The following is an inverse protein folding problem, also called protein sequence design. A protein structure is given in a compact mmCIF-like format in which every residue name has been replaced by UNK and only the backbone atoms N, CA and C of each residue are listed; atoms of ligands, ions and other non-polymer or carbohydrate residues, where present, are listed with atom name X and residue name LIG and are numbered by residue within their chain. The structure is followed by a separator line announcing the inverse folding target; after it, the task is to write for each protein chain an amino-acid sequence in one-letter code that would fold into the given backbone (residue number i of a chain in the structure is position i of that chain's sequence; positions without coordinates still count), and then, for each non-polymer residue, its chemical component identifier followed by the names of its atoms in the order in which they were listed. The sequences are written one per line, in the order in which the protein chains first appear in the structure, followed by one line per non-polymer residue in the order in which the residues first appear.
data_IF_082639579411
#
_entry.id   IF_082639579411
#
_cell.length_a   1.000
_cell.length_b   1.000
_cell.length_c   1.000
_cell.angle_alpha   90.00
_cell.angle_beta   90.00
_cell.angle_gamma   90.00
#
_symmetry.space_group_name_H-M   'P 1'
#
loop_
_entity.id
_entity.type
_entity.pdbx_description
1 polymer ?
#
# COMPACT_ATOMS: atom_id res chain seq x y z
N UNK A 1 -15.39 -2.97 11.52
CA UNK A 1 -14.90 -3.95 12.16
C UNK A 1 -15.84 -4.84 12.75
N UNK A 2 -16.74 -4.25 14.30
CA UNK A 2 -17.50 -5.41 14.53
C UNK A 2 -18.46 -5.93 13.91
N UNK A 3 -19.37 -5.31 12.52
CA UNK A 3 -20.16 -6.05 11.71
C UNK A 3 -19.75 -7.29 10.95
N UNK A 4 -18.27 -6.90 10.90
CA UNK A 4 -17.51 -8.32 10.12
C UNK A 4 -17.24 -9.11 10.76
N UNK A 5 -16.73 -8.89 11.97
CA UNK A 5 -16.00 -10.01 13.21
C UNK A 5 -17.13 -10.47 14.24
N UNK A 6 -18.26 -9.97 14.13
CA UNK A 6 -19.13 -10.19 15.35
C UNK A 6 -19.13 -9.89 16.19
N UNK A 7 -18.31 -9.05 16.78
CA UNK A 7 -17.80 -8.69 18.01
C UNK A 7 -17.27 -7.34 17.98
N UNK A 8 -17.08 -6.77 19.00
CA UNK A 8 -16.65 -5.14 19.47
C UNK A 8 -15.36 -5.51 19.83
N UNK A 9 -14.25 -4.85 19.93
CA UNK A 9 -12.84 -4.38 20.31
C UNK A 9 -12.51 -4.42 21.69
N UNK A 10 -13.76 -3.93 22.37
CA UNK A 10 -14.02 -4.46 23.62
C UNK A 10 -13.74 -5.77 24.26
N UNK A 11 -14.47 -6.61 23.31
CA UNK A 11 -14.69 -8.09 23.64
C UNK A 11 -13.14 -8.93 23.12
N UNK A 12 -12.14 -7.81 22.45
CA UNK A 12 -10.75 -8.35 22.17
C UNK A 12 -11.21 -9.33 20.48
N UNK A 13 -12.21 -8.93 19.75
CA UNK A 13 -12.32 -9.30 19.01
C UNK A 13 -11.29 -8.58 17.65
N UNK A 14 -10.91 -7.49 17.72
CA UNK A 14 -9.91 -7.05 17.18
C UNK A 14 -9.82 -5.76 17.89
N UNK A 15 -8.26 -5.13 17.14
CA UNK A 15 -7.84 -3.96 17.66
C UNK A 15 -8.10 -3.13 16.20
N UNK A 16 -7.83 -1.59 17.13
CA UNK A 16 -7.51 -1.05 16.16
C UNK A 16 -7.07 -0.64 15.03
N UNK A 17 -5.82 -1.18 15.09
CA UNK A 17 -4.82 -1.22 13.96
C UNK A 17 -5.45 -2.21 12.65
N UNK A 18 -6.33 -3.32 13.04
CA UNK A 18 -6.83 -3.63 11.88
C UNK A 18 -7.70 -2.86 11.18
N UNK A 19 -8.46 -2.27 11.91
CA UNK A 19 -9.49 -1.35 11.03
C UNK A 19 -9.05 -0.06 9.82
N UNK A 20 -7.25 0.10 10.54
CA UNK A 20 -6.33 1.46 9.57
C UNK A 20 -5.99 -0.09 8.59
N UNK A 21 -5.57 -0.99 8.95
CA UNK A 21 -5.04 -2.16 7.54
C UNK A 21 -6.22 -2.37 6.75
N UNK A 22 -7.17 -2.76 7.03
CA UNK A 22 -8.72 -3.05 6.56
C UNK A 22 -8.92 -1.67 5.42
N UNK A 23 -8.34 -0.66 5.95
CA UNK A 23 -8.60 0.73 5.32
C UNK A 23 -7.75 0.84 4.06
N UNK A 24 -6.04 0.55 4.61
CA UNK A 24 -5.67 0.58 3.05
C UNK A 24 -5.80 -0.62 2.19
N UNK A 25 -6.12 -1.31 2.67
CA UNK A 25 -6.45 -2.80 1.64
C UNK A 25 -7.56 -2.25 0.50
N UNK A 26 -8.15 -1.34 1.63
CA UNK A 26 -9.75 -1.21 0.41
C UNK A 26 -9.07 -0.07 -0.71
N UNK A 27 -8.06 0.99 -0.07
CA UNK A 27 -7.06 1.36 -0.76
C UNK A 27 -6.40 0.90 -2.26
N UNK A 28 -6.36 -0.02 -1.84
CA UNK A 28 -5.51 -0.56 -2.79
C UNK A 28 -6.37 -1.39 -4.03
N UNK A 29 -7.15 -2.19 -3.42
CA UNK A 29 -8.70 -2.92 -4.14
C UNK A 29 -8.77 -1.88 -5.45
N UNK A 30 -9.18 -0.89 -4.60
CA UNK A 30 -9.76 0.30 -5.46
C UNK A 30 -9.20 0.81 -6.62
N UNK A 31 -7.80 1.05 -6.64
CA UNK A 31 -6.52 1.01 -7.47
C UNK A 31 -6.23 0.28 -8.28
N UNK A 32 -6.17 -1.23 -7.70
CA UNK A 32 -6.28 -2.22 -9.14
C UNK A 32 -7.18 -2.36 -9.59
N UNK A 33 -8.74 -1.89 -9.54
CA UNK A 33 -9.68 -2.07 -10.27
C UNK A 33 -9.95 -0.41 -10.95
N UNK A 34 -9.82 0.24 -10.11
CA UNK A 34 -10.30 2.19 -11.08
C UNK A 34 -8.75 2.66 -11.69
N UNK A 35 -7.78 2.28 -10.86
CA UNK A 35 -6.49 2.91 -11.06
C UNK A 35 -6.09 3.32 -12.62
N UNK A 36 -6.56 2.28 -13.64
CA UNK A 36 -6.48 2.48 -15.02
C UNK A 36 -7.59 3.53 -15.69
N UNK A 37 -8.33 4.00 -15.36
CA UNK A 37 -9.80 4.68 -15.82
C UNK A 37 -8.94 6.19 -15.00
N UNK A 38 -8.45 6.23 -13.81
CA UNK A 38 -7.85 7.37 -13.09
C UNK A 38 -7.07 7.73 -13.82
N UNK A 39 -5.54 7.28 -14.32
CA UNK A 39 -5.39 7.57 -15.01
C UNK A 39 -5.66 8.18 -16.67
N UNK A 40 -6.51 7.33 -17.69
CA UNK A 40 -6.91 7.76 -18.47
C UNK A 40 -7.58 8.77 -18.41
N UNK A 41 -8.38 9.43 -16.94
CA UNK A 41 -8.84 10.75 -16.63
C UNK A 41 -8.11 12.06 -16.80
N UNK A 42 -6.98 11.68 -15.60
CA UNK A 42 -5.81 12.83 -15.45
C UNK A 42 -5.44 13.36 -16.85
N UNK A 43 -4.88 12.32 -17.40
CA UNK A 43 -4.55 12.40 -18.76
C UNK A 43 -2.80 12.35 -19.20
N UNK A 44 -2.68 11.74 -20.34
CA UNK A 44 -1.17 11.95 -20.69
C UNK A 44 0.18 13.64 -20.65
N UNK A 45 -1.22 14.46 -20.96
CA UNK A 45 -0.40 15.94 -21.11
C UNK A 45 0.42 16.43 -19.79
N UNK A 46 0.56 17.76 -20.05
CA UNK A 46 1.46 18.20 -18.54
C UNK A 46 1.21 18.09 -17.16
N UNK A 47 -0.59 18.50 -17.40
CA UNK A 47 -1.08 18.84 -16.38
C UNK A 47 -1.70 17.43 -15.52
N UNK A 48 -1.40 16.44 -16.56
CA UNK A 48 -1.89 14.75 -16.18
C UNK A 48 -1.47 14.28 -14.86
N UNK A 49 -0.12 14.45 -14.35
CA UNK A 49 0.37 14.52 -13.06
C UNK A 49 -0.33 15.10 -11.67
N UNK A 50 -0.33 15.90 -12.19
CA UNK A 50 -1.46 17.01 -11.07
C UNK A 50 -2.50 16.52 -11.02
N UNK A 51 -3.32 16.24 -12.54
CA UNK A 51 -4.41 16.01 -11.84
C UNK A 51 -4.84 14.61 -11.24
N UNK A 52 -3.87 13.50 -11.71
CA UNK A 52 -3.88 12.21 -10.54
C UNK A 52 -3.24 12.53 -9.31
N UNK A 53 -2.13 12.95 -8.95
CA UNK A 53 -2.37 13.41 -7.65
C UNK A 53 -3.53 13.57 -6.76
N UNK A 54 -3.91 14.89 -7.04
CA UNK A 54 -5.40 15.41 -6.73
C UNK A 54 -6.40 14.65 -6.26
N UNK A 55 -6.39 13.79 -7.08
CA UNK A 55 -7.83 12.10 -7.15
C UNK A 55 -7.06 11.14 -6.19
N UNK A 56 -5.95 11.45 -6.25
CA UNK A 56 -5.30 10.45 -5.24
C UNK A 56 -5.31 10.77 -3.88
N UNK A 57 -4.82 12.18 -3.42
CA UNK A 57 -5.21 12.94 -2.22
C UNK A 57 -6.45 13.34 -1.54
N UNK A 58 -7.89 12.89 -2.52
CA UNK A 58 -9.20 12.85 -2.29
C UNK A 58 -9.33 11.54 -1.75
N UNK A 59 -8.50 10.59 -2.34
CA UNK A 59 -8.63 9.45 -2.39
C UNK A 59 -8.56 8.89 -0.46
N UNK A 60 -7.31 9.36 -0.64
CA UNK A 60 -6.22 8.84 1.05
C UNK A 60 -7.21 10.19 1.89
N UNK A 61 -8.09 11.08 1.66
CA UNK A 61 -8.69 11.75 2.66
C UNK A 61 -9.99 11.33 2.99
N UNK A 62 -10.70 10.08 2.63
CA UNK A 62 -11.36 9.22 2.89
C UNK A 62 -11.01 8.25 3.61
N UNK A 63 -9.61 8.10 4.02
CA UNK A 63 -9.10 6.96 5.28
C UNK A 63 -9.13 7.65 6.82
N UNK A 64 -9.37 6.69 7.32
CA UNK A 64 -9.52 7.60 9.07
C UNK A 64 -7.85 8.07 9.48
N UNK A 65 -8.36 9.28 10.41
CA UNK A 65 -6.98 9.75 10.67
C UNK A 65 -6.27 8.58 11.49
N UNK A 66 -5.03 8.50 11.21
CA UNK A 66 -3.90 7.94 11.82
C UNK A 66 -3.85 8.64 13.36
N UNK A 67 -4.32 8.89 14.24
CA UNK A 67 -4.62 9.17 15.48
C UNK A 67 -3.46 8.76 16.87
N UNK A 68 -3.84 7.65 16.41
CA UNK A 68 -3.52 6.86 17.54
C UNK A 68 -1.90 5.90 17.08
N UNK A 69 -0.89 5.83 18.13
CA UNK A 69 0.45 5.20 17.66
C UNK A 69 0.35 3.76 18.78
N UNK A 70 0.52 2.72 18.52
CA UNK A 70 0.69 1.62 19.15
C UNK A 70 2.25 1.66 20.00
N UNK A 71 2.13 0.77 20.49
CA UNK A 71 3.80 0.02 20.86
C UNK A 71 4.30 -0.53 19.74
N UNK A 72 3.70 -1.07 19.26
CA UNK A 72 4.54 -2.60 18.19
C UNK A 72 4.25 -1.31 16.91
N UNK A 73 3.92 -0.43 16.59
CA UNK A 73 4.26 0.48 15.87
C UNK A 73 4.97 1.74 15.88
N UNK A 74 5.37 1.61 17.00
CA UNK A 74 6.53 2.75 17.88
C UNK A 74 7.53 1.79 17.30
N UNK A 75 8.12 0.63 18.08
CA UNK A 75 8.61 -0.34 18.03
C UNK A 75 9.16 -0.73 16.05
N UNK A 76 8.12 -0.98 15.78
CA UNK A 76 8.90 -1.82 13.97
C UNK A 76 8.35 -0.41 13.23
N UNK A 77 8.16 0.83 13.80
CA UNK A 77 8.40 2.03 13.12
C UNK A 77 7.33 2.15 11.82
N UNK A 78 6.27 1.85 12.20
CA UNK A 78 5.16 1.21 10.58
C UNK A 78 4.08 2.43 10.51
N UNK A 79 4.89 3.27 9.54
CA UNK A 79 4.64 4.14 8.89
C UNK A 79 4.07 3.79 7.89
N UNK A 80 2.94 4.20 7.72
CA UNK A 80 2.34 3.64 5.76
C UNK A 80 2.68 4.57 5.08
N UNK A 81 3.30 4.47 4.00
CA UNK A 81 3.65 5.55 2.65
C UNK A 81 2.25 6.25 2.62
N UNK A 82 2.20 7.06 3.02
CA UNK A 82 0.85 8.30 2.57
C UNK A 82 0.99 8.08 0.73
N UNK A 83 -0.13 8.08 0.37
CA UNK A 83 -0.58 7.89 -1.46
C UNK A 83 -0.34 8.58 -1.73
N UNK A 84 -0.25 10.28 -1.83
CA UNK A 84 0.82 10.77 -2.36
C UNK A 84 1.83 10.92 -3.01
N UNK A 85 2.84 10.40 -1.56
CA UNK A 85 4.32 10.10 -1.71
C UNK A 85 4.35 9.20 -2.73
N UNK A 86 3.14 7.80 -2.70
CA UNK A 86 3.69 6.48 -2.77
C UNK A 86 3.82 6.80 -4.64
N UNK A 87 2.51 7.75 -5.36
CA UNK A 87 2.52 8.27 -6.42
C UNK A 87 3.73 9.35 -6.88
N UNK A 88 4.59 9.80 -5.95
CA UNK A 88 5.58 10.83 -6.19
C UNK A 88 6.81 10.04 -6.78
N UNK A 89 7.34 8.71 -5.71
CA UNK A 89 8.15 7.96 -5.64
C UNK A 89 8.37 7.04 -6.79
N UNK A 90 7.07 6.52 -7.29
CA UNK A 90 6.88 6.07 -8.80
C UNK A 90 7.04 6.55 -9.78
N UNK A 91 6.67 7.73 -9.83
CA UNK A 91 7.10 8.71 -10.79
C UNK A 91 8.25 9.16 -11.12
N UNK A 92 8.87 9.29 -9.61
CA UNK A 92 10.57 9.94 -9.91
C UNK A 92 11.77 8.20 -10.34
N UNK A 93 11.08 7.11 -10.04
CA UNK A 93 11.70 6.02 -10.07
C UNK A 93 11.37 5.74 -11.68
N UNK A 94 10.74 6.53 -12.52
CA UNK A 94 10.34 6.36 -14.33
C UNK A 94 10.33 4.93 -14.27
N UNK A 95 9.61 4.24 -13.49
CA UNK A 95 9.44 2.66 -13.91
C UNK A 95 9.12 2.39 -15.40
N UNK A 96 9.52 1.46 -16.51
CA UNK A 96 9.85 1.28 -17.72
C UNK A 96 8.85 -0.21 -17.49
N UNK A 97 8.34 -0.98 -19.00
CA UNK A 97 8.42 -1.94 -18.75
C UNK A 97 9.08 -2.76 -19.21
N UNK A 98 9.33 -4.23 -18.31
CA UNK A 98 10.83 -4.59 -17.86
C UNK A 98 11.35 -4.25 -17.01
N UNK A 99 11.19 -3.58 -15.85
CA UNK A 99 11.57 -3.08 -14.81
C UNK A 99 10.70 -4.19 -13.57
N UNK A 100 12.25 -4.66 -12.48
CA UNK A 100 11.42 -5.28 -11.59
C UNK A 100 11.73 -4.31 -10.49
N UNK A 101 10.47 -4.02 -9.23
CA UNK A 101 10.01 -3.36 -8.04
C UNK A 101 10.78 -4.38 -7.08
N UNK A 102 11.34 -4.05 -5.90
CA UNK A 102 11.72 -4.35 -4.94
C UNK A 102 11.00 -3.68 -4.06
N UNK A 103 9.77 -3.62 -3.25
CA UNK A 103 9.94 -3.00 -2.02
C UNK A 103 10.37 -3.57 -0.33
N UNK A 104 11.07 -3.34 0.17
CA UNK A 104 11.80 -4.06 1.51
C UNK A 104 11.11 -4.07 2.69
N UNK A 105 10.12 -2.67 2.57
CA UNK A 105 9.24 -2.97 4.07
C UNK A 105 7.55 -2.47 2.60
N UNK A 106 7.07 -3.22 2.83
CA UNK A 106 5.93 -2.91 1.78
C UNK A 106 4.54 -2.44 2.62
N UNK A 107 4.66 -2.68 3.63
CA UNK A 107 3.39 -2.22 4.57
C UNK A 107 2.39 -3.29 3.91
N UNK A 108 1.04 -2.31 3.88
CA UNK A 108 -0.24 -2.94 3.31
C UNK A 108 0.18 -3.21 1.78
N UNK A 109 0.92 -2.35 0.82
CA UNK A 109 1.33 -2.13 -0.44
C UNK A 109 0.89 -0.96 -1.45
N UNK A 110 0.97 0.39 -0.53
CA UNK A 110 0.83 1.25 -1.40
C UNK A 110 1.74 1.92 -2.37
N UNK A 111 2.43 1.69 -1.81
CA UNK A 111 3.73 2.02 -3.15
C UNK A 111 3.91 0.94 -4.15
N UNK A 112 3.57 -0.60 -3.65
CA UNK A 112 2.99 -1.77 -4.66
C UNK A 112 1.88 -1.91 -5.94
N UNK A 113 0.65 -1.00 -4.99
CA UNK A 113 -0.26 -1.19 -5.92
C UNK A 113 -0.07 0.46 -7.15
N UNK A 114 1.07 1.04 -6.83
CA UNK A 114 1.10 1.90 -7.49
C UNK A 114 2.43 2.05 -8.71
N UNK A 115 3.50 1.04 -8.01
CA UNK A 115 4.53 0.07 -8.99
C UNK A 115 3.51 -0.94 -10.00
N UNK A 116 2.55 -1.69 -9.40
CA UNK A 116 1.67 -2.46 -10.19
C UNK A 116 1.00 -1.68 -11.56
N UNK A 117 0.63 -0.52 -11.29
CA UNK A 117 -0.05 0.58 -11.99
C UNK A 117 0.59 1.10 -13.20
N UNK A 118 1.79 1.03 -12.83
CA UNK A 118 3.01 1.75 -13.99
C UNK A 118 3.45 0.76 -14.89
N UNK A 119 3.76 -0.61 -14.16
CA UNK A 119 4.21 -1.61 -14.92
C UNK A 119 3.08 -2.36 -15.61
N UNK A 120 2.12 -2.20 -15.43
CA UNK A 120 0.63 -3.01 -15.90
C UNK A 120 0.73 -4.46 -15.41
N UNK A 121 1.36 -4.50 -14.18
CA UNK A 121 1.39 -6.07 -13.67
C UNK A 121 2.11 -5.95 -12.77
N UNK A 122 1.92 -7.08 -11.49
CA UNK A 122 2.26 -7.92 -10.33
C UNK A 122 3.68 -8.70 -10.58
N UNK A 123 3.64 -9.05 -11.25
CA UNK A 123 4.73 -10.20 -11.50
C UNK A 123 6.10 -9.40 -11.43
N UNK A 124 6.08 -8.57 -11.68
CA UNK A 124 7.65 -7.97 -11.69
C UNK A 124 7.76 -7.52 -9.58
N UNK A 125 6.90 -7.32 -9.46
CA UNK A 125 6.56 -6.95 -7.64
C UNK A 125 7.40 -8.13 -6.74
N UNK A 126 8.90 -8.19 -6.28
CA UNK A 126 8.76 -8.21 -4.59
C UNK A 126 8.46 -7.63 -3.75
N UNK A 127 8.02 -8.29 -2.85
CA UNK A 127 7.54 -7.41 -1.73
C UNK A 127 8.02 -8.16 -0.44
N UNK A 128 8.76 -7.44 0.56
CA UNK A 128 8.75 -7.72 1.95
C UNK A 128 8.14 -6.99 3.05
N UNK A 129 7.58 -7.72 4.16
CA UNK A 129 7.15 -7.18 5.00
C UNK A 129 7.52 -8.20 6.24
N UNK A 130 7.32 -8.08 7.64
CA UNK A 130 8.11 -8.29 8.41
C UNK A 130 7.01 -8.97 9.48
N UNK A 131 6.16 -8.13 9.51
CA UNK A 131 4.70 -8.57 9.84
C UNK A 131 4.03 -9.87 9.65
N UNK A 132 3.71 -10.01 10.22
CA UNK A 132 2.83 -11.51 9.57
C UNK A 132 1.76 -11.54 9.00
N UNK A 133 0.32 -10.12 9.77
CA UNK A 133 -0.66 -10.04 9.52
C UNK A 133 -0.71 -9.17 7.56
N UNK A 134 0.16 -8.33 7.35
CA UNK A 134 0.42 -6.89 6.58
C UNK A 134 1.37 -8.01 5.55
N UNK A 135 2.06 -9.04 5.60
CA UNK A 135 2.53 -10.07 4.99
C UNK A 135 1.42 -11.04 4.23
N UNK A 136 0.79 -11.79 4.57
CA UNK A 136 -1.07 -12.35 4.83
C UNK A 136 -1.05 -11.40 3.66
N UNK A 137 -1.65 -10.13 3.95
CA UNK A 137 -2.46 -9.33 3.26
C UNK A 137 -2.23 -9.03 2.03
N UNK A 138 -0.91 -8.62 1.74
CA UNK A 138 -0.06 -8.30 0.49
C UNK A 138 -0.32 -9.74 -0.50
N UNK A 139 0.01 -10.68 0.26
CA UNK A 139 -0.25 -12.04 -0.27
C UNK A 139 -1.38 -12.24 -1.06
N UNK A 140 -2.82 -11.89 -0.36
CA UNK A 140 -3.71 -11.47 -0.73
C UNK A 140 -4.00 -10.16 -1.78
N UNK A 141 -3.55 -9.46 -2.14
CA UNK A 141 -3.86 -8.38 -2.10
C UNK A 141 -2.91 -8.41 -4.06
N UNK A 142 -1.84 -9.30 -3.79
CA UNK A 142 -1.15 -9.09 -5.17
C UNK A 142 -0.33 -10.61 -5.47
N UNK A 143 -1.72 -11.60 -5.69
CA UNK A 143 -0.84 -13.19 -5.75
C UNK A 143 -0.58 -13.26 -6.99
N UNK A 144 -0.21 -12.25 -7.23
CA UNK A 144 1.21 -12.65 -8.70
C UNK A 144 2.79 -12.24 -8.28
N UNK A 145 2.81 -11.56 -7.16
CA UNK A 145 3.71 -10.58 -6.60
C UNK A 145 4.65 -11.99 -5.72
N UNK A 146 6.14 -11.60 -5.76
CA UNK A 146 6.99 -12.65 -4.83
C UNK A 146 6.51 -12.03 -2.91
N UNK A 147 5.87 -12.80 -2.50
CA UNK A 147 6.10 -11.96 -1.20
C UNK A 147 7.00 -12.49 -0.05
N UNK A 148 8.02 -12.11 0.72
CA UNK A 148 8.75 -12.64 1.58
C UNK A 148 8.86 -11.68 3.51
N UNK A 149 9.68 -12.10 4.02
CA UNK A 149 9.15 -11.54 5.67
C UNK A 149 10.71 -11.81 6.05
N UNK A 150 11.72 -11.33 5.17
CA UNK A 150 13.16 -10.93 6.10
C UNK A 150 12.90 -9.80 6.81
N UNK A 151 14.00 -9.72 8.21
CA UNK A 151 14.21 -8.44 8.63
C UNK A 151 15.05 -7.73 7.52
N UNK A 152 14.56 -6.15 6.82
CA UNK A 152 15.01 -5.28 6.17
C UNK A 152 16.63 -4.43 6.41
N UNK A 153 16.16 -4.44 7.78
CA UNK A 153 17.76 -4.10 8.52
C UNK A 153 19.15 -4.84 7.87
N UNK A 154 18.54 -6.13 7.81
CA UNK A 154 19.86 -7.40 7.49
C UNK A 154 19.96 -7.50 6.03
N UNK A 155 19.25 -6.42 5.27
CA UNK A 155 19.55 -6.46 4.14
C UNK A 155 20.71 -6.36 3.52
N UNK A 156 21.30 -5.22 3.90
CA UNK A 156 22.73 -4.38 3.69
C UNK A 156 24.13 -4.89 4.26
N UNK A 157 23.90 -5.47 5.26
CA UNK A 157 24.96 -6.09 6.09
C UNK A 157 25.41 -7.78 6.41
N UNK A 158 25.12 -8.00 4.64
CA UNK A 158 26.10 -9.16 4.32
C UNK A 158 26.67 -9.54 3.22
#
# INVERSE_FOLDING_TARGET
MTRATGATDAEGAWVWKDAYEAAEAAVVLFLQRYGRAMRQRAGAGADGPAAMLAMLERLAALEPSHTKRSEDQVRLQQFSTPLGLAYAAVRAAALRAGDVVLEPSAGTGMLAVMAQCALGNENSLHLNEIANTRAGLLARLFPGASVTRHDAEAVADR
#
